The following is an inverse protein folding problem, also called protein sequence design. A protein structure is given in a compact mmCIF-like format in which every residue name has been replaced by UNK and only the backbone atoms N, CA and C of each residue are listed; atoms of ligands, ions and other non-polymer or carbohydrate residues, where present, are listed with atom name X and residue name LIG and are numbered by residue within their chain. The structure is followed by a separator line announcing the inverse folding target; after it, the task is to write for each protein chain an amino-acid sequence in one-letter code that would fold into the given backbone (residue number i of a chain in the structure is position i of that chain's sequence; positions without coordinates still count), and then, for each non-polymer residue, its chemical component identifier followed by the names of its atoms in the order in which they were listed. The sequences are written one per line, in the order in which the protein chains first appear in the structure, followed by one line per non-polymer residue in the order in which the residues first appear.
data_IF_770510138425
#
_entry.id   IF_770510138425
#
_cell.length_a   1.000
_cell.length_b   1.000
_cell.length_c   1.000
_cell.angle_alpha   90.00
_cell.angle_beta   90.00
_cell.angle_gamma   90.00
#
_symmetry.space_group_name_H-M   'P 1'
#
loop_
_entity.id
_entity.type
_entity.pdbx_description
1 polymer ?
#
# COMPACT_ATOMS: atom_id res chain seq x y z
N UNK A 1 -61.30 -13.62 -47.62
CA UNK A 1 -60.00 -13.55 -47.61
C UNK A 1 -59.76 -12.18 -47.78
N UNK A 2 -58.79 -11.26 -46.89
CA UNK A 2 -58.76 -10.32 -46.96
C UNK A 2 -58.39 -9.61 -45.75
N UNK A 3 -57.86 -10.53 -44.28
CA UNK A 3 -57.18 -9.71 -43.34
C UNK A 3 -56.61 -10.80 -42.66
N UNK A 4 -54.95 -10.43 -43.38
CA UNK A 4 -53.87 -10.99 -42.96
C UNK A 4 -52.59 -10.05 -43.26
N UNK A 5 -52.42 -8.99 -43.20
CA UNK A 5 -51.07 -8.12 -43.34
C UNK A 5 -51.22 -7.26 -42.65
N UNK A 6 -50.95 -6.66 -41.14
CA UNK A 6 -51.12 -5.36 -40.76
C UNK A 6 -50.28 -5.89 -39.41
N UNK A 7 -49.80 -6.73 -39.03
CA UNK A 7 -48.73 -7.40 -37.60
C UNK A 7 -47.24 -7.58 -37.64
N UNK A 8 -46.75 -6.86 -38.55
CA UNK A 8 -45.24 -6.72 -38.55
C UNK A 8 -44.35 -5.41 -38.45
N UNK A 9 -45.21 -4.74 -36.99
CA UNK A 9 -44.51 -3.20 -37.36
C UNK A 9 -44.15 -2.72 -36.37
N UNK A 10 -43.75 -3.25 -34.96
CA UNK A 10 -43.83 -3.07 -33.52
C UNK A 10 -42.81 -3.36 -32.49
N UNK A 11 -41.33 -4.01 -33.08
CA UNK A 11 -40.71 -4.52 -32.37
C UNK A 11 -39.44 -4.08 -33.23
N UNK A 12 -39.13 -2.91 -32.71
CA UNK A 12 -37.50 -2.61 -32.71
C UNK A 12 -37.53 -0.94 -32.53
N UNK A 13 -37.27 -0.89 -31.07
CA UNK A 13 -37.14 0.55 -30.43
C UNK A 13 -36.50 0.49 -28.70
N UNK A 14 -36.45 -0.68 -28.27
CA UNK A 14 -35.59 -1.29 -27.17
C UNK A 14 -34.24 -1.23 -27.30
N UNK A 15 -33.38 -0.81 -28.17
CA UNK A 15 -31.95 -0.81 -28.45
C UNK A 15 -31.41 0.37 -27.33
N UNK A 16 -30.90 -0.21 -25.97
CA UNK A 16 -29.88 -0.04 -25.31
C UNK A 16 -29.46 1.23 -25.17
N UNK A 17 -29.94 2.35 -24.57
CA UNK A 17 -29.06 3.09 -23.46
C UNK A 17 -28.94 2.54 -22.68
N UNK A 18 -27.54 1.42 -23.09
CA UNK A 18 -26.24 1.44 -22.08
C UNK A 18 -25.41 2.84 -22.53
N UNK A 19 -25.68 3.58 -21.42
CA UNK A 19 -25.25 4.59 -21.41
C UNK A 19 -23.32 4.35 -21.69
N UNK A 20 -22.77 4.70 -22.18
CA UNK A 20 -21.24 4.16 -22.45
C UNK A 20 -20.88 4.99 -20.86
N UNK A 21 -20.41 3.88 -19.99
CA UNK A 21 -19.59 4.76 -19.34
C UNK A 21 -18.55 5.06 -19.73
N UNK A 22 -17.94 6.35 -19.66
CA UNK A 22 -16.90 6.44 -20.05
C UNK A 22 -15.78 6.04 -19.45
N UNK A 23 -15.00 5.47 -19.71
CA UNK A 23 -13.82 4.86 -18.39
C UNK A 23 -12.77 6.44 -18.40
N UNK A 24 -12.82 6.69 -17.02
CA UNK A 24 -12.17 7.51 -16.48
C UNK A 24 -10.71 7.69 -17.08
N UNK A 25 -9.85 8.41 -17.07
CA UNK A 25 -8.61 8.41 -17.42
C UNK A 25 -8.13 8.06 -16.20
N UNK A 26 -6.18 7.66 -16.58
CA UNK A 26 -5.66 7.32 -15.29
C UNK A 26 -5.37 8.50 -14.68
N UNK A 27 -5.33 8.04 -13.65
CA UNK A 27 -4.70 9.23 -12.88
C UNK A 27 -3.26 9.59 -12.67
N UNK A 28 -2.70 10.58 -12.97
CA UNK A 28 -1.40 11.19 -13.05
C UNK A 28 -0.96 11.46 -11.62
N UNK A 29 0.37 11.27 -11.99
CA UNK A 29 1.34 10.90 -10.28
C UNK A 29 1.46 9.93 -10.26
N UNK A 30 2.76 9.89 -8.96
CA UNK A 30 3.27 8.33 -8.22
C UNK A 30 2.11 8.10 -6.83
N UNK A 31 2.70 7.30 -6.67
CA UNK A 31 1.92 6.55 -5.50
C UNK A 31 2.62 7.39 -4.26
N UNK A 32 1.60 7.78 -3.28
CA UNK A 32 2.24 8.58 -1.98
C UNK A 32 2.43 10.50 -2.54
N UNK A 33 1.84 10.97 -3.50
CA UNK A 33 2.11 11.80 -3.99
C UNK A 33 0.40 12.43 -3.67
N UNK A 34 0.59 14.00 -2.99
CA UNK A 34 -0.70 14.38 -2.86
C UNK A 34 -0.84 15.75 -3.06
N UNK A 35 -1.95 16.57 -3.75
CA UNK A 35 -1.77 17.77 -3.67
C UNK A 35 -3.32 18.27 -3.17
N UNK A 36 -2.40 19.11 -2.82
CA UNK A 36 -3.04 20.15 -1.33
C UNK A 36 -3.33 21.21 -1.97
N UNK A 37 -5.14 21.54 -2.26
CA UNK A 37 -5.33 23.15 -2.24
C UNK A 37 -6.18 23.78 -1.34
N UNK A 38 -6.39 25.16 -1.07
CA UNK A 38 -6.49 26.24 -0.11
C UNK A 38 -6.26 26.05 0.85
N UNK A 39 -4.74 25.65 1.10
CA UNK A 39 -4.40 25.47 2.27
C UNK A 39 -3.06 26.21 2.39
N UNK A 40 -3.79 28.05 3.04
CA UNK A 40 -2.94 29.14 2.72
C UNK A 40 -2.03 28.91 3.70
N UNK A 41 -1.65 28.42 5.08
CA UNK A 41 -1.52 28.24 6.45
C UNK A 41 0.01 27.14 6.31
N UNK A 42 0.05 26.25 5.40
CA UNK A 42 0.43 25.23 5.20
C UNK A 42 0.53 23.75 6.21
N UNK A 43 -0.78 24.35 6.75
CA UNK A 43 -1.07 23.19 8.01
C UNK A 43 -1.23 21.73 7.85
N UNK A 44 -2.06 21.63 6.40
CA UNK A 44 -1.71 19.91 5.99
C UNK A 44 -0.84 19.47 5.15
N UNK A 45 0.14 20.17 4.65
CA UNK A 45 1.59 20.43 4.05
C UNK A 45 2.16 20.05 5.47
N UNK A 46 2.49 20.46 6.05
CA UNK A 46 3.01 19.39 7.71
C UNK A 46 2.62 18.75 8.20
N UNK A 47 1.22 18.59 8.15
CA UNK A 47 1.03 17.39 8.77
C UNK A 47 1.34 15.87 7.73
N UNK A 48 0.93 16.21 6.49
CA UNK A 48 1.33 14.79 5.15
C UNK A 48 2.40 14.96 5.17
N UNK A 49 3.27 15.98 5.07
CA UNK A 49 4.82 15.80 4.66
C UNK A 49 5.75 15.35 6.36
N UNK A 50 4.94 15.09 7.38
CA UNK A 50 5.37 13.94 8.34
C UNK A 50 6.50 13.00 7.97
N UNK A 51 7.71 13.12 8.10
CA UNK A 51 8.61 11.53 8.38
C UNK A 51 8.09 10.48 8.56
N UNK A 52 8.80 9.46 7.65
CA UNK A 52 7.92 8.30 7.72
C UNK A 52 9.06 7.67 9.01
N UNK A 53 9.08 6.90 9.68
CA UNK A 53 9.98 6.01 10.77
C UNK A 53 10.44 4.73 10.07
N UNK A 54 11.50 4.56 10.86
CA UNK A 54 11.86 3.33 10.24
C UNK A 54 12.47 3.55 8.71
N UNK A 55 13.40 4.40 8.64
CA UNK A 55 13.59 4.36 7.21
C UNK A 55 15.10 4.98 6.85
N UNK A 56 16.24 4.73 7.08
CA UNK A 56 18.04 5.22 6.59
C UNK A 56 18.03 6.68 6.33
N UNK A 57 17.15 6.99 5.89
CA UNK A 57 16.87 8.70 5.74
C UNK A 57 15.93 9.59 6.03
N UNK A 58 15.42 10.63 6.45
CA UNK A 58 14.29 10.95 6.54
C UNK A 58 13.48 10.62 5.17
N UNK A 59 12.21 10.39 5.08
CA UNK A 59 11.73 10.47 4.54
C UNK A 59 10.10 10.84 4.68
N UNK A 60 9.67 11.79 3.71
CA UNK A 60 8.16 12.26 4.35
C UNK A 60 6.91 11.27 3.80
N UNK A 61 5.61 11.28 4.66
CA UNK A 61 4.58 10.44 4.39
C UNK A 61 4.19 10.79 3.14
N UNK A 62 4.27 11.62 2.46
CA UNK A 62 3.62 12.27 1.31
C UNK A 62 4.69 12.80 0.47
N UNK A 63 4.35 13.06 -0.34
CA UNK A 63 5.25 14.24 -1.81
C UNK A 63 4.12 15.02 -2.15
N UNK A 64 4.25 16.11 -1.00
CA UNK A 64 2.90 16.98 -0.85
C UNK A 64 3.23 18.26 -2.35
N UNK A 65 2.40 19.09 -3.12
CA UNK A 65 2.60 19.60 -3.90
C UNK A 65 1.33 20.85 -2.82
N UNK A 66 1.42 21.84 -2.90
CA UNK A 66 0.36 22.95 -2.37
C UNK A 66 -0.07 23.87 -3.79
N UNK A 67 -1.19 24.18 -4.01
CA UNK A 67 -2.27 24.84 -4.81
C UNK A 67 -3.27 25.96 -4.00
N UNK A 68 -3.22 27.24 -5.06
CA UNK A 68 -4.39 28.06 -4.72
C UNK A 68 -5.28 27.81 -5.05
N UNK A 69 -5.77 27.11 -6.49
CA UNK A 69 -7.19 26.51 -7.15
C UNK A 69 -7.23 25.20 -8.03
N UNK A 70 -7.84 24.79 -7.85
CA UNK A 70 -8.14 23.45 -9.20
C UNK A 70 -7.77 23.93 -10.26
N UNK A 71 -7.02 23.12 -11.48
CA UNK A 71 -6.93 23.17 -12.59
C UNK A 71 -7.47 22.13 -13.38
N UNK A 72 -7.14 22.17 -15.04
CA UNK A 72 -7.66 20.66 -15.32
C UNK A 72 -6.91 19.80 -15.38
N UNK A 73 -5.38 19.86 -15.22
CA UNK A 73 -4.13 19.15 -14.66
C UNK A 73 -4.17 18.35 -13.43
N UNK A 74 -4.37 19.15 -12.42
CA UNK A 74 -4.52 19.07 -11.29
C UNK A 74 -6.10 18.21 -10.82
N UNK A 75 -6.84 18.25 -11.29
CA UNK A 75 -7.99 17.08 -11.36
C UNK A 75 -7.53 16.08 -11.51
N UNK A 76 -6.55 15.35 -12.41
CA UNK A 76 -6.18 14.19 -12.77
C UNK A 76 -5.14 13.70 -11.52
N UNK A 77 -4.99 14.59 -10.52
CA UNK A 77 -4.03 14.15 -9.38
C UNK A 77 -4.31 12.81 -9.08
N UNK A 78 -3.62 11.97 -8.46
CA UNK A 78 -4.17 10.42 -7.63
C UNK A 78 -4.63 10.78 -6.43
N UNK A 79 -4.42 11.48 -5.86
CA UNK A 79 -4.91 12.05 -4.15
C UNK A 79 -4.58 13.35 -4.54
N UNK A 80 -5.91 14.15 -4.07
CA UNK A 80 -6.15 15.34 -4.11
C UNK A 80 -6.72 15.89 -2.27
N UNK A 81 -6.67 16.83 -1.64
CA UNK A 81 -6.80 17.60 -0.45
C UNK A 81 -7.22 19.08 -0.96
N UNK A 82 -8.76 19.07 -0.79
CA UNK A 82 -9.25 20.74 -0.71
C UNK A 82 -9.88 20.88 0.47
N UNK A 83 -8.96 22.12 1.02
CA UNK A 83 -9.38 23.16 1.98
C UNK A 83 -10.29 24.23 1.51
N UNK A 84 -11.66 24.52 2.04
CA UNK A 84 -12.85 25.26 1.38
C UNK A 84 -13.11 25.77 3.53
N UNK A 85 -13.08 27.58 3.31
CA UNK A 85 -13.16 28.79 4.50
C UNK A 85 -14.31 28.46 4.42
N UNK A 86 -15.80 27.81 5.56
CA UNK A 86 -17.29 28.30 5.42
C UNK A 86 -17.28 28.87 7.00
N UNK A 87 -17.51 30.36 7.03
CA UNK A 87 -17.63 30.69 8.86
C UNK A 87 -18.99 30.53 9.04
N UNK A 88 -19.87 29.56 8.16
CA UNK A 88 -21.02 29.63 8.89
C UNK A 88 -21.29 28.05 9.48
N UNK A 89 -20.21 27.13 9.37
CA UNK A 89 -19.79 25.81 10.12
C UNK A 89 -19.23 26.55 11.63
N UNK A 90 -20.03 25.62 12.66
CA UNK A 90 -19.61 25.24 13.83
C UNK A 90 -18.28 24.17 14.56
N UNK A 91 -18.21 23.24 12.97
CA UNK A 91 -17.05 22.12 13.62
C UNK A 91 -16.32 21.89 12.15
N UNK A 92 -15.60 21.44 11.79
CA UNK A 92 -14.66 21.01 10.49
C UNK A 92 -15.61 19.58 10.24
N UNK A 93 -15.77 19.25 8.64
CA UNK A 93 -15.90 18.34 8.22
C UNK A 93 -15.43 17.88 6.86
N UNK A 94 -15.18 16.73 7.04
CA UNK A 94 -14.25 15.82 6.25
C UNK A 94 -15.38 14.75 5.55
N UNK A 95 -14.96 15.37 4.00
CA UNK A 95 -15.97 13.70 3.47
C UNK A 95 -14.91 13.65 1.97
N UNK A 96 -14.71 12.75 1.90
CA UNK A 96 -14.17 12.17 0.14
C UNK A 96 -14.48 11.24 -0.42
N UNK A 97 -14.31 11.53 -1.62
CA UNK A 97 -15.24 10.75 -3.39
C UNK A 97 -13.66 10.29 -3.70
N UNK A 98 -14.02 9.31 -4.37
CA UNK A 98 -13.32 8.46 -5.57
C UNK A 98 -13.45 8.08 -6.60
N UNK A 99 -12.82 8.25 -7.49
CA UNK A 99 -12.40 8.14 -8.98
C UNK A 99 -13.97 8.93 -9.75
N UNK A 100 -13.62 10.25 -9.37
CA UNK A 100 -14.23 11.86 -9.83
C UNK A 100 -13.97 12.01 -11.22
N UNK A 101 -12.61 12.12 -11.54
CA UNK A 101 -11.68 12.41 -12.95
C UNK A 101 -11.24 11.62 -13.09
N UNK A 102 -10.27 10.46 -12.52
CA UNK A 102 -9.14 9.92 -12.89
C UNK A 102 -9.58 8.43 -12.30
N UNK A 103 -9.14 7.51 -12.43
CA UNK A 103 -8.97 6.39 -11.86
C UNK A 103 -7.58 5.60 -11.80
N UNK A 104 -6.97 5.16 -10.62
CA UNK A 104 -7.58 5.57 -9.17
C UNK A 104 -7.52 6.54 -8.58
N UNK A 105 -8.44 7.38 -7.79
CA UNK A 105 -8.55 8.74 -7.47
C UNK A 105 -9.29 8.93 -6.30
N UNK A 106 -8.18 9.97 -5.45
CA UNK A 106 -9.31 9.82 -4.04
C UNK A 106 -9.37 11.58 -3.54
N UNK A 107 -9.82 12.31 -3.63
CA UNK A 107 -10.38 13.83 -3.44
C UNK A 107 -11.15 13.60 -1.71
N UNK A 108 -10.28 14.60 -1.20
CA UNK A 108 -10.83 14.79 0.49
C UNK A 108 -11.39 16.12 0.64
N UNK A 109 -12.59 16.09 0.89
CA UNK A 109 -13.03 17.75 0.85
C UNK A 109 -12.86 18.16 2.47
N UNK A 110 -12.03 19.50 2.41
CA UNK A 110 -12.17 19.82 4.36
C UNK A 110 -12.86 21.04 4.80
N UNK A 111 -14.29 20.89 4.69
CA UNK A 111 -15.08 22.51 4.79
C UNK A 111 -14.61 23.11 6.28
N UNK A 112 -14.01 24.13 6.62
CA UNK A 112 -13.06 24.67 7.97
C UNK A 112 -14.46 26.03 8.15
N UNK A 113 -14.86 26.12 9.52
CA UNK A 113 -15.03 27.88 10.01
C UNK A 113 -13.63 28.65 9.47
N UNK A 114 -12.52 28.28 9.93
CA UNK A 114 -10.98 29.23 10.06
C UNK A 114 -10.18 28.33 9.37
N UNK A 115 -8.83 28.97 9.30
CA UNK A 115 -7.75 28.35 9.34
C UNK A 115 -7.40 27.82 10.29
N UNK A 116 -7.88 28.80 11.26
CA UNK A 116 -7.51 28.84 12.67
C UNK A 116 -7.56 28.06 13.42
N UNK A 117 -9.34 27.21 13.25
CA UNK A 117 -10.01 26.28 13.94
C UNK A 117 -8.93 24.85 12.89
N UNK A 118 -8.53 25.26 11.52
CA UNK A 118 -8.23 23.53 11.10
C UNK A 118 -6.83 23.47 11.68
N UNK A 119 -5.86 24.42 12.21
CA UNK A 119 -5.23 24.13 12.42
C UNK A 119 -4.91 23.62 14.28
N UNK A 120 -6.01 24.03 14.78
CA UNK A 120 -6.40 24.10 16.47
C UNK A 120 -6.41 22.40 16.20
N UNK A 121 -6.98 21.83 14.80
CA UNK A 121 -7.79 20.34 15.20
C UNK A 121 -6.39 19.69 15.01
N UNK A 122 -5.43 20.18 13.74
CA UNK A 122 -4.67 19.66 13.44
C UNK A 122 -3.29 18.78 14.84
N UNK A 123 -3.43 20.22 15.80
CA UNK A 123 -2.56 19.98 16.79
C UNK A 123 -2.71 18.37 17.36
N UNK A 124 -4.04 17.83 17.36
CA UNK A 124 -4.15 16.76 17.93
C UNK A 124 -3.55 15.58 16.95
N UNK A 125 -2.77 14.74 17.42
CA UNK A 125 -2.04 13.79 17.09
C UNK A 125 -2.97 12.86 16.25
N UNK A 126 -4.22 12.46 17.26
CA UNK A 126 -5.00 11.21 16.17
C UNK A 126 -6.10 12.13 15.13
N UNK A 127 -5.95 13.09 15.28
CA UNK A 127 -6.75 13.91 13.57
C UNK A 127 -5.68 14.36 12.78
N UNK A 128 -4.63 14.72 13.08
CA UNK A 128 -3.42 14.33 12.07
C UNK A 128 -2.85 13.24 11.87
N UNK A 129 -2.94 11.99 12.65
CA UNK A 129 -2.67 10.18 12.15
C UNK A 129 -4.26 9.92 11.40
N UNK A 130 -5.36 10.52 12.01
CA UNK A 130 -6.52 9.57 10.77
C UNK A 130 -6.54 10.53 9.68
N UNK A 131 -6.23 11.84 9.22
CA UNK A 131 -5.82 12.20 7.74
C UNK A 131 -4.65 11.96 6.88
N UNK A 132 -3.72 11.06 7.40
CA UNK A 132 -2.67 10.43 7.14
C UNK A 132 -2.97 8.99 6.53
N UNK A 133 -3.80 8.26 7.89
CA UNK A 133 -4.47 6.95 7.63
C UNK A 133 -5.39 6.75 6.44
N UNK A 134 -6.03 8.07 6.28
CA UNK A 134 -7.52 8.20 4.85
C UNK A 134 -6.51 7.94 4.06
N UNK A 135 -5.33 8.53 3.77
CA UNK A 135 -4.82 8.76 2.24
C UNK A 135 -3.72 7.05 1.96
N UNK A 136 -3.18 7.02 3.07
CA UNK A 136 -2.83 5.53 3.21
C UNK A 136 -3.02 4.42 2.93
N UNK A 137 -4.22 4.03 3.25
CA UNK A 137 -5.82 3.22 3.35
C UNK A 137 -5.70 2.84 1.94
N UNK A 138 -6.08 4.73 1.28
CA UNK A 138 -6.27 4.64 -0.07
C UNK A 138 -5.37 4.07 -0.89
N UNK A 139 -4.09 4.43 -0.47
CA UNK A 139 -2.87 4.08 -1.58
C UNK A 139 -2.53 2.38 -1.44
N UNK A 140 -2.90 1.92 -0.39
CA UNK A 140 -2.71 0.58 0.45
C UNK A 140 -3.44 -0.06 -0.68
N UNK A 141 -5.40 0.19 -0.63
CA UNK A 141 -5.81 -0.61 -1.54
C UNK A 141 -5.47 -0.39 -2.95
N UNK A 142 -5.26 0.42 -3.86
CA UNK A 142 -4.78 1.09 -5.30
C UNK A 142 -3.49 -0.10 -5.11
N UNK A 143 -2.29 -0.13 -4.21
CA UNK A 143 -1.16 -1.41 -4.07
C UNK A 143 -1.97 -3.01 -4.70
N UNK A 144 -3.05 -2.99 -3.55
CA UNK A 144 -3.09 -4.80 -4.04
C UNK A 144 -4.36 -4.43 -5.02
N UNK A 145 -5.21 -3.53 -5.61
CA UNK A 145 -5.66 -4.42 -6.81
C UNK A 145 -4.43 -4.08 -7.95
N UNK A 146 -3.95 -3.73 -8.15
CA UNK A 146 -2.59 -3.50 -8.63
C UNK A 146 -1.85 -4.90 -8.69
N UNK A 147 -1.72 -5.21 -7.70
CA UNK A 147 -1.07 -6.32 -6.83
C UNK A 147 -1.80 -7.99 -8.13
N UNK A 148 -3.49 -7.65 -7.28
CA UNK A 148 -4.54 -8.74 -7.98
C UNK A 148 -4.26 -8.95 -9.25
N UNK A 149 -3.92 -7.94 -10.16
CA UNK A 149 -4.35 -7.51 -11.57
C UNK A 149 -2.40 -8.37 -12.26
N UNK A 150 -1.60 -8.42 -11.60
CA UNK A 150 -0.33 -8.30 -12.15
C UNK A 150 0.68 -8.91 -11.01
N UNK A 151 0.59 -10.01 -11.34
CA UNK A 151 1.69 -11.53 -10.19
C UNK A 151 1.88 -12.23 -10.46
N UNK A 152 3.12 -12.81 -10.02
CA UNK A 152 4.25 -13.83 -10.38
C UNK A 152 3.72 -15.05 -9.60
N UNK A 153 2.53 -15.92 -10.66
CA UNK A 153 1.56 -16.76 -10.19
C UNK A 153 2.56 -18.49 -9.89
N UNK A 154 3.88 -18.52 -10.66
CA UNK A 154 4.77 -19.85 -10.48
C UNK A 154 5.34 -19.16 -8.97
N UNK A 155 5.77 -18.45 -8.86
CA UNK A 155 6.54 -18.03 -6.68
C UNK A 155 5.20 -18.33 -6.28
N UNK A 156 3.93 -17.92 -6.53
CA UNK A 156 3.13 -17.80 -5.29
C UNK A 156 2.86 -19.76 -5.03
N UNK A 157 2.86 -20.50 -5.93
CA UNK A 157 2.75 -21.18 -5.94
C UNK A 157 3.84 -22.52 -5.57
N UNK A 158 5.18 -21.87 -5.59
CA UNK A 158 6.39 -21.76 -4.70
C UNK A 158 6.23 -21.95 -3.08
N UNK A 159 5.90 -20.78 -2.64
CA UNK A 159 5.62 -20.64 -1.59
C UNK A 159 4.40 -21.25 -0.87
N UNK A 160 3.45 -21.60 -1.85
CA UNK A 160 2.11 -22.69 -1.75
C UNK A 160 2.73 -23.70 -1.08
N UNK A 161 3.36 -24.69 -2.15
CA UNK A 161 4.03 -25.28 -1.32
C UNK A 161 4.76 -25.93 -0.20
N UNK A 162 5.58 -24.78 0.21
CA UNK A 162 6.98 -24.64 0.88
C UNK A 162 5.89 -24.06 2.28
N UNK A 163 4.99 -23.40 1.76
CA UNK A 163 4.44 -22.52 3.33
C UNK A 163 3.01 -23.22 3.70
N UNK A 164 2.16 -23.44 2.90
CA UNK A 164 0.85 -23.67 3.07
C UNK A 164 0.14 -22.11 3.45
N UNK A 165 0.68 -21.16 2.85
CA UNK A 165 0.35 -20.06 2.91
C UNK A 165 0.10 -19.24 0.67
N UNK A 166 -1.50 -18.66 0.68
CA UNK A 166 -1.53 -18.06 -0.31
C UNK A 166 -1.15 -16.91 -0.02
N UNK A 167 -0.71 -16.13 -1.04
CA UNK A 167 -0.38 -14.78 -1.07
C UNK A 167 0.25 -14.29 -2.73
N UNK A 168 0.08 -12.97 -2.91
CA UNK A 168 0.06 -12.25 -4.28
C UNK A 168 1.54 -11.82 -4.14
N UNK A 169 2.30 -12.42 -5.29
CA UNK A 169 3.64 -12.08 -5.31
C UNK A 169 4.17 -10.96 -6.30
N UNK A 170 4.70 -9.54 -6.38
CA UNK A 170 4.75 -8.99 -7.78
C UNK A 170 5.53 -9.47 -9.03
N UNK A 171 4.78 -9.26 -9.86
CA UNK A 171 5.16 -9.82 -11.05
C UNK A 171 6.50 -9.45 -11.44
N UNK A 172 7.16 -8.64 -11.12
CA UNK A 172 8.45 -8.07 -11.86
C UNK A 172 9.76 -8.39 -10.65
N UNK A 173 8.72 -8.99 -9.62
CA UNK A 173 10.17 -10.49 -9.19
C UNK A 173 10.03 -11.45 -9.69
N UNK A 174 11.14 -11.90 -10.47
CA UNK A 174 11.64 -13.20 -11.19
C UNK A 174 12.57 -13.63 -10.32
N UNK A 175 13.25 -13.58 -9.38
CA UNK A 175 14.09 -14.48 -9.07
C UNK A 175 14.30 -15.32 -8.00
N UNK A 176 14.63 -16.01 -7.55
CA UNK A 176 13.94 -17.11 -6.61
C UNK A 176 15.60 -17.59 -5.67
N UNK A 177 15.59 -17.83 -4.46
CA UNK A 177 16.65 -18.45 -3.88
C UNK A 177 15.93 -19.20 -2.56
N UNK A 178 16.26 -19.91 -2.53
CA UNK A 178 15.22 -21.52 -1.50
C UNK A 178 16.73 -21.95 -0.63
N UNK A 179 16.27 -22.08 1.03
CA UNK A 179 17.01 -22.86 1.93
C UNK A 179 15.75 -23.23 2.65
N UNK A 180 16.15 -24.42 3.96
CA UNK A 180 15.75 -25.27 4.81
C UNK A 180 14.91 -23.97 5.41
N UNK A 181 13.79 -24.38 5.39
CA UNK A 181 11.87 -23.40 5.60
C UNK A 181 12.62 -21.61 5.54
N UNK A 182 13.15 -21.24 4.21
CA UNK A 182 13.17 -20.22 3.91
C UNK A 182 13.07 -19.85 2.41
N UNK A 183 12.60 -18.76 2.16
CA UNK A 183 12.97 -18.49 0.34
C UNK A 183 13.01 -16.95 0.34
N UNK A 184 13.46 -16.54 -0.26
CA UNK A 184 14.29 -15.17 -0.72
C UNK A 184 13.86 -14.61 -2.10
N UNK A 185 13.01 -14.13 -2.91
CA UNK A 185 12.53 -13.56 -3.74
C UNK A 185 12.28 -12.22 -4.15
N UNK A 186 13.00 -11.82 -5.72
CA UNK A 186 13.52 -10.40 -5.47
C UNK A 186 13.42 -9.98 -7.23
N UNK A 187 13.48 -8.38 -7.26
CA UNK A 187 13.04 -8.13 -8.75
C UNK A 187 14.56 -7.93 -9.49
N UNK A 188 15.73 -8.48 -8.65
CA UNK A 188 17.12 -8.19 -8.80
C UNK A 188 17.60 -7.43 -9.59
N UNK A 189 16.94 -6.18 -9.13
CA UNK A 189 17.06 -4.59 -9.87
C UNK A 189 18.63 -4.03 -9.19
N UNK A 190 19.43 -3.94 -10.31
CA UNK A 190 20.76 -3.27 -9.44
C UNK A 190 20.84 -1.86 -8.44
N UNK A 191 19.87 -0.99 -9.21
CA UNK A 191 19.71 0.26 -8.86
C UNK A 191 18.45 0.12 -7.34
N UNK A 192 17.38 -0.18 -7.79
CA UNK A 192 16.08 -0.32 -6.78
C UNK A 192 15.74 -1.92 -6.12
N UNK A 193 16.45 -2.67 -5.83
CA UNK A 193 16.26 -4.12 -5.09
C UNK A 193 15.56 -4.11 -4.14
N UNK A 194 14.21 -4.68 -4.58
CA UNK A 194 13.36 -5.08 -3.55
C UNK A 194 13.13 -6.81 -3.60
N UNK A 195 13.21 -6.92 -1.98
CA UNK A 195 12.68 -8.60 -1.73
C UNK A 195 11.38 -8.92 -0.69
N UNK A 196 10.80 -10.34 -0.97
CA UNK A 196 10.26 -10.72 -0.11
C UNK A 196 11.03 -11.98 0.39
N UNK A 197 11.25 -12.25 1.72
CA UNK A 197 11.74 -13.08 2.28
C UNK A 197 10.35 -14.17 3.01
N UNK A 198 9.99 -15.34 3.11
CA UNK A 198 9.30 -15.88 3.89
C UNK A 198 9.87 -17.46 4.58
N UNK A 199 9.88 -17.04 5.96
CA UNK A 199 10.75 -18.39 6.92
C UNK A 199 9.66 -18.00 7.95
N UNK A 200 10.00 -19.46 9.00
CA UNK A 200 9.68 -19.98 10.16
C UNK A 200 9.48 -19.68 11.54
N UNK A 201 10.97 -19.11 11.50
CA UNK A 201 11.58 -18.99 12.71
C UNK A 201 11.03 -17.17 13.14
N UNK A 202 10.52 -16.83 14.14
CA UNK A 202 10.90 -15.39 14.54
C UNK A 202 12.32 -14.87 15.24
N UNK A 203 13.37 -15.19 15.09
CA UNK A 203 14.67 -15.06 15.45
C UNK A 203 15.33 -14.33 13.70
N UNK A 204 15.23 -13.14 13.68
CA UNK A 204 15.19 -12.93 12.08
C UNK A 204 17.08 -13.18 11.95
N UNK A 205 18.06 -12.72 13.00
CA UNK A 205 18.90 -12.43 12.61
C UNK A 205 19.60 -14.16 12.56
N UNK A 206 19.37 -14.92 13.04
CA UNK A 206 19.75 -16.24 12.60
C UNK A 206 19.38 -16.85 11.69
N UNK A 207 18.47 -16.28 11.12
CA UNK A 207 17.77 -16.49 9.27
C UNK A 207 18.57 -15.85 8.62
N UNK A 208 18.56 -14.63 8.55
CA UNK A 208 19.05 -13.95 7.60
C UNK A 208 20.62 -14.34 7.52
N UNK A 209 21.80 -14.22 8.46
CA UNK A 209 22.83 -14.40 8.73
C UNK A 209 23.11 -15.73 8.09
N UNK A 210 22.34 -16.99 8.15
CA UNK A 210 22.24 -18.18 7.48
C UNK A 210 22.12 -17.93 6.64
N UNK A 211 21.33 -17.13 5.59
CA UNK A 211 20.58 -17.10 4.34
C UNK A 211 21.22 -16.42 3.02
N UNK A 212 21.51 -14.72 3.39
CA UNK A 212 21.58 -14.14 2.97
C UNK A 212 22.63 -13.27 3.60
N UNK A 213 23.72 -14.15 2.31
CA UNK A 213 25.76 -14.00 2.33
C UNK A 213 25.93 -12.27 1.51
N UNK A 214 26.89 -12.11 1.73
CA UNK A 214 27.74 -10.82 1.04
C UNK A 214 28.81 -12.45 0.21
N UNK A 215 29.41 -10.91 -0.55
CA UNK A 215 31.08 -11.33 -1.12
C UNK A 215 31.67 -12.78 -0.72
N UNK A 216 31.73 -12.62 0.61
CA UNK A 216 32.45 -13.67 1.49
C UNK A 216 31.72 -14.12 2.62
N UNK A 217 31.91 -15.51 3.06
CA UNK A 217 31.32 -16.22 3.82
C UNK A 217 31.09 -15.72 5.17
N UNK A 218 31.67 -14.85 5.93
CA UNK A 218 31.85 -13.56 6.80
C UNK A 218 30.91 -12.62 6.55
N UNK A 219 30.75 -12.24 5.27
CA UNK A 219 29.53 -11.30 5.13
C UNK A 219 28.00 -11.44 5.23
N UNK A 220 27.14 -10.82 6.17
CA UNK A 220 25.84 -11.19 6.39
C UNK A 220 24.56 -10.22 6.12
N UNK A 221 23.52 -10.33 6.22
CA UNK A 221 22.64 -9.50 6.67
C UNK A 221 22.50 -9.70 8.51
N UNK A 222 22.46 -8.55 8.71
CA UNK A 222 21.74 -8.27 10.27
C UNK A 222 20.59 -7.22 10.45
N UNK A 223 20.25 -7.16 11.80
CA UNK A 223 19.33 -5.82 12.29
C UNK A 223 20.06 -4.89 12.76
N UNK A 224 20.13 -3.51 12.50
CA UNK A 224 20.35 -2.40 13.37
C UNK A 224 19.88 -2.44 14.49
N UNK A 225 21.26 -2.24 15.03
CA UNK A 225 20.52 -2.50 16.96
C UNK A 225 19.26 -1.10 17.14
N UNK A 226 18.54 -1.21 18.01
CA UNK A 226 18.13 -0.36 18.06
C UNK A 226 16.54 0.00 17.19
N UNK A 227 16.57 -0.21 16.00
CA UNK A 227 16.33 0.49 14.82
C UNK A 227 14.58 -0.38 14.70
N UNK A 228 14.32 -1.43 15.55
CA UNK A 228 13.17 -1.74 15.46
C UNK A 228 11.97 -1.23 16.37
N UNK A 229 10.96 -0.97 15.80
CA UNK A 229 9.51 -0.52 16.24
C UNK A 229 8.60 -1.85 15.82
N UNK A 230 7.98 -2.51 17.24
CA UNK A 230 6.68 -2.77 16.86
C UNK A 230 5.50 -2.54 16.77
N UNK A 231 4.40 -3.01 16.23
CA UNK A 231 3.02 -2.80 16.28
C UNK A 231 2.20 -3.75 16.29
N UNK A 232 0.68 -3.53 16.62
CA UNK A 232 0.23 -5.08 16.71
C UNK A 232 -1.41 -4.92 16.16
N UNK A 233 -1.03 -3.92 14.36
CA UNK A 233 -2.48 -3.85 13.79
C UNK A 233 -3.61 -4.85 13.68
N UNK A 234 -4.41 -4.39 13.85
CA UNK A 234 -5.75 -6.06 13.03
C UNK A 234 -5.51 -5.60 11.71
N UNK A 235 -5.47 -6.74 10.80
CA UNK A 235 -5.35 -7.34 9.64
C UNK A 235 -6.15 -8.41 9.85
N UNK A 236 -7.61 -8.19 8.16
CA UNK A 236 -8.28 -8.79 8.06
C UNK A 236 -9.10 -9.81 9.08
N UNK A 237 -9.73 -8.57 10.49
CA UNK A 237 -10.07 -9.48 11.57
C UNK A 237 -9.12 -10.00 12.79
N UNK A 238 -7.81 -9.99 12.06
CA UNK A 238 -6.76 -10.69 13.12
C UNK A 238 -5.63 -9.93 13.19
N UNK A 239 -5.38 -9.37 14.48
CA UNK A 239 -4.27 -9.33 15.31
C UNK A 239 -2.65 -9.77 14.44
N UNK A 240 -2.33 -9.05 14.04
CA UNK A 240 -1.08 -9.12 13.62
C UNK A 240 0.28 -8.31 13.93
N UNK A 241 1.46 -9.02 14.45
CA UNK A 241 2.35 -8.16 14.98
C UNK A 241 3.21 -7.70 14.11
N UNK A 242 3.90 -6.63 13.79
CA UNK A 242 4.44 -6.26 12.32
C UNK A 242 5.21 -5.28 12.69
N UNK A 243 6.57 -6.00 12.53
CA UNK A 243 8.19 -5.29 13.18
C UNK A 243 8.80 -4.34 11.84
N UNK A 244 9.20 -3.67 11.98
CA UNK A 244 9.64 -2.16 11.11
C UNK A 244 11.64 -1.84 11.44
N UNK A 245 12.48 -1.87 10.84
CA UNK A 245 13.56 -1.20 10.84
C UNK A 245 14.50 -1.44 10.03
N UNK A 246 15.44 -1.31 9.98
CA UNK A 246 16.46 -1.20 9.09
C UNK A 246 17.75 -2.35 9.28
N UNK A 247 18.11 -2.91 8.15
CA UNK A 247 18.74 -4.02 7.86
C UNK A 247 20.55 -3.37 7.64
N UNK A 248 21.31 -4.24 7.59
CA UNK A 248 23.01 -3.92 7.45
C UNK A 248 23.64 -5.28 7.24
N UNK A 249 24.73 -4.98 6.44
CA UNK A 249 24.95 -6.17 5.85
C UNK A 249 26.28 -5.94 6.63
N UNK A 250 26.85 -7.09 7.17
CA UNK A 250 28.11 -7.44 8.36
C UNK A 250 29.35 -7.54 7.37
N UNK A 251 30.35 -6.40 7.37
CA UNK A 251 31.27 -6.29 6.62
C UNK A 251 31.10 -5.62 5.35
N UNK A 252 29.97 -4.60 4.84
CA UNK A 252 30.27 -4.35 3.56
C UNK A 252 29.01 -3.05 4.00
N UNK A 253 28.91 -1.97 3.32
CA UNK A 253 28.38 -0.53 3.57
C UNK A 253 26.71 -1.04 2.72
N UNK A 254 26.37 -2.29 2.58
CA UNK A 254 24.71 -2.06 2.08
C UNK A 254 23.92 -2.25 3.57
N UNK A 255 22.67 -1.80 3.25
CA UNK A 255 21.70 -1.45 4.32
C UNK A 255 20.33 -0.73 3.60
N UNK A 256 19.43 -1.00 4.44
CA UNK A 256 18.07 -0.39 4.23
C UNK A 256 16.56 -0.97 5.17
N UNK A 257 15.47 -0.63 4.77
CA UNK A 257 14.65 -0.21 5.10
C UNK A 257 13.55 -2.00 5.41
N UNK A 258 13.37 -2.48 6.33
CA UNK A 258 12.69 -3.67 6.71
C UNK A 258 11.29 -3.84 7.03
N UNK A 259 10.61 -4.76 6.53
CA UNK A 259 9.10 -4.78 7.35
C UNK A 259 8.60 -6.32 7.20
N UNK A 260 8.66 -6.87 8.75
CA UNK A 260 8.32 -7.71 9.01
C UNK A 260 6.51 -8.31 9.16
N UNK A 261 5.54 -9.17 8.52
CA UNK A 261 4.88 -9.77 9.21
C UNK A 261 4.37 -10.68 9.92
N UNK A 262 4.48 -11.25 10.89
CA UNK A 262 4.56 -12.26 12.06
C UNK A 262 3.04 -13.12 11.86
N UNK A 263 3.06 -13.92 11.63
CA UNK A 263 1.60 -14.66 11.06
C UNK A 263 1.67 -16.03 11.89
N UNK A 264 0.87 -15.95 12.91
CA UNK A 264 0.34 -16.99 14.02
C UNK A 264 -0.38 -17.90 13.27
N UNK A 265 -0.40 -19.09 12.59
CA UNK A 265 -1.21 -19.92 11.65
C UNK A 265 -1.96 -20.63 12.91
N UNK A 266 -3.87 -20.94 12.40
CA UNK A 266 -4.72 -21.29 13.82
C UNK A 266 -4.50 -22.46 14.42
N UNK A 267 -3.55 -24.06 13.89
CA UNK A 267 -2.66 -24.70 14.74
C UNK A 267 -2.30 -24.00 15.95
N UNK A 268 -2.02 -22.80 16.30
CA UNK A 268 -1.17 -21.81 17.04
C UNK A 268 0.54 -23.03 16.73
N UNK A 269 0.55 -23.84 16.29
CA UNK A 269 2.16 -24.23 16.60
C UNK A 269 2.67 -24.17 15.28
N UNK A 270 2.64 -22.97 14.05
CA UNK A 270 3.47 -22.59 13.03
C UNK A 270 3.43 -21.16 12.83
N UNK A 271 4.60 -20.18 12.99
CA UNK A 271 4.70 -18.85 12.69
C UNK A 271 5.15 -18.93 11.53
N UNK A 272 4.54 -18.23 10.76
CA UNK A 272 5.26 -17.81 9.15
C UNK A 272 5.95 -16.42 9.15
N UNK A 273 6.97 -15.80 8.99
CA UNK A 273 7.45 -14.70 9.01
C UNK A 273 7.86 -14.30 7.52
N UNK A 274 7.01 -13.00 7.20
CA UNK A 274 7.21 -12.90 5.71
C UNK A 274 7.49 -11.19 6.06
N UNK A 275 8.76 -11.25 5.43
CA UNK A 275 9.63 -9.75 5.71
C UNK A 275 9.53 -8.79 4.00
N UNK A 276 9.75 -8.25 3.86
CA UNK A 276 9.82 -7.18 2.88
C UNK A 276 11.12 -6.15 3.40
N UNK A 277 12.16 -6.20 2.29
CA UNK A 277 13.06 -5.46 2.39
C UNK A 277 13.73 -4.37 1.04
N UNK A 278 14.46 -3.63 1.44
CA UNK A 278 14.93 -3.08 0.05
C UNK A 278 16.06 -2.40 0.11
N UNK A 279 17.02 -2.49 -1.29
CA UNK A 279 18.31 -1.87 -1.50
C UNK A 279 18.51 -1.20 -2.51
N UNK A 280 18.28 0.41 -1.83
CA UNK A 280 18.09 1.39 -3.10
C UNK A 280 19.35 2.36 -2.97
N UNK A 281 20.55 2.37 -3.12
CA UNK A 281 21.37 3.10 -2.85
C UNK A 281 21.12 4.67 -3.57
N UNK A 282 21.18 6.01 -3.04
CA UNK A 282 21.41 6.96 -3.65
C UNK A 282 19.53 7.34 -4.16
N UNK A 283 18.57 6.51 -3.91
CA UNK A 283 17.38 6.48 -4.47
C UNK A 283 16.26 6.60 -2.81
N UNK A 284 15.05 6.99 -2.71
CA UNK A 284 13.90 7.32 -1.64
C UNK A 284 13.51 5.78 -1.86
N UNK A 285 13.61 5.30 -0.32
CA UNK A 285 12.86 3.45 -0.02
C UNK A 285 11.86 3.97 0.51
N UNK A 286 10.81 4.46 0.80
CA UNK A 286 9.68 4.94 0.98
C UNK A 286 8.28 3.83 0.28
N UNK A 287 8.17 4.57 -0.79
CA UNK A 287 7.50 3.95 -1.93
C UNK A 287 7.78 2.59 -2.31
N UNK A 288 9.21 2.15 -2.35
CA UNK A 288 9.70 0.70 -2.89
C UNK A 288 9.31 -0.31 -1.28
N UNK A 289 9.23 -0.05 -0.28
CA UNK A 289 9.04 -0.51 0.76
C UNK A 289 7.79 -0.52 0.73
N UNK A 290 6.74 0.48 0.71
CA UNK A 290 5.08 0.23 0.45
C UNK A 290 4.35 -0.37 -0.40
N UNK A 291 5.28 -0.51 -1.51
CA UNK A 291 4.27 -1.24 -2.65
C UNK A 291 5.24 -2.73 -2.16
N UNK A 292 6.34 -3.08 -2.09
CA UNK A 292 6.48 -4.42 -1.25
C UNK A 292 5.64 -4.77 -0.28
N UNK A 293 5.63 -4.41 0.64
CA UNK A 293 5.24 -4.41 1.79
C UNK A 293 3.29 -5.02 1.51
N UNK A 294 2.66 -4.09 0.36
CA UNK A 294 1.47 -4.72 -0.09
C UNK A 294 1.01 -6.53 -0.42
N UNK A 295 2.22 -6.84 -0.68
CA UNK A 295 2.10 -8.44 -1.23
C UNK A 295 1.92 -8.97 0.25
N UNK A 296 2.43 -8.22 1.56
CA UNK A 296 2.44 -9.01 2.61
C UNK A 296 1.50 -9.17 3.47
N UNK A 297 0.51 -8.27 2.80
CA UNK A 297 -1.06 -8.07 3.38
C UNK A 297 -1.93 -9.08 2.68
N UNK A 298 -1.50 -9.90 1.64
CA UNK A 298 -1.85 -10.18 1.40
C UNK A 298 -2.28 -11.86 1.46
N UNK A 299 -1.41 -12.50 2.47
CA UNK A 299 -0.99 -13.47 3.00
C UNK A 299 -2.07 -14.15 3.92
N UNK A 300 -2.55 -15.53 3.56
CA UNK A 300 -3.62 -16.04 4.37
C UNK A 300 -3.09 -17.57 4.20
N UNK A 301 -3.12 -18.09 5.23
CA UNK A 301 -2.73 -19.39 5.64
C UNK A 301 -3.84 -20.21 5.38
N UNK A 302 -3.72 -21.22 4.75
CA UNK A 302 -4.36 -22.48 4.15
C UNK A 302 -4.80 -22.94 5.34
N UNK A 303 -6.06 -22.83 5.24
CA UNK A 303 -7.15 -23.85 5.94
C UNK A 303 -7.13 -24.88 5.46
N UNK A 304 -7.38 -25.86 6.04
CA UNK A 304 -7.66 -27.21 5.69
C UNK A 304 -9.20 -27.17 5.87
N UNK A 305 -10.16 -26.95 4.53
CA UNK A 305 -11.50 -27.30 4.19
C UNK A 305 -12.34 -25.73 4.27
N UNK A 306 -12.20 -25.38 3.55
CA UNK A 306 -13.45 -24.16 2.69
C UNK A 306 -13.22 -22.68 2.26
N UNK A 307 -12.94 -22.43 1.48
CA UNK A 307 -12.78 -21.08 0.51
C UNK A 307 -14.22 -20.59 0.66
N UNK A 308 -14.62 -19.52 2.04
CA UNK A 308 -15.22 -18.48 1.72
C UNK A 308 -14.76 -17.15 0.93
N UNK A 309 -14.77 -16.69 -0.26
CA UNK A 309 -14.98 -15.84 -0.85
C UNK A 309 -15.69 -14.86 -0.26
N UNK A 310 -15.15 -14.24 0.53
CA UNK A 310 -16.15 -12.75 0.95
C UNK A 310 -14.81 -11.69 0.69
N UNK A 311 -15.14 -10.52 -0.40
CA UNK A 311 -14.76 -9.61 -0.62
C UNK A 311 -15.58 -8.47 0.57
N UNK A 312 -14.95 -8.37 1.48
CA UNK A 312 -16.05 -7.55 2.78
C UNK A 312 -14.94 -7.13 3.40
N UNK A 313 -13.80 -6.63 3.32
CA UNK A 313 -12.89 -6.18 4.70
C UNK A 313 -12.39 -4.23 4.26
N UNK A 314 -12.79 -4.13 3.10
CA UNK A 314 -12.21 -2.68 2.47
C UNK A 314 -13.36 -1.93 2.06
N UNK A 315 -14.91 -2.17 2.41
CA UNK A 315 -15.81 -1.23 2.36
C UNK A 315 -15.59 0.33 3.30
#
# INVERSE_FOLDING_TARGET
MRYLILLFAAVTLAACNRGKQTMLPDSGGRPYEVVVIGDSDSILYKVLSAPVGSLPQPEPTFDVSMNTSMNATLRLARNIVVVEIDAKLNQIKVKYERNVYAEPQMIVHISTPSMKALRQAMLFQDAADNMRNLIKRNEMKNALMRLDHKHNTKLEAEVLQMFGIDMRIPADMQASRKGKNFIWISNDSPTAMTNICIYTSENRDSVMQTNIKGETDDMYMTTVEGSVVTTEPTIDGSVRTVRRGLWEMHGDAMGGPFVQHIIKCSDKRRTIVAEAFVFAPGTKKRNLLLNTEAALYTIQPKQNNKWKTEKSAWQ
#
